data_IF_404939987988
#
_entry.id   IF_404939987988
#
_cell.length_a   1.000
_cell.length_b   1.000
_cell.length_c   1.000
_cell.angle_alpha   90.00
_cell.angle_beta   90.00
_cell.angle_gamma   90.00
#
_symmetry.space_group_name_H-M   'P 1'
#
loop_
_entity.id
_entity.type
_entity.pdbx_description
1 polymer ?
#
# COMPACT_ATOMS: atom_id res chain seq x y z
N UNK A 1 -8.47 5.21 -21.14
CA UNK A 1 -9.16 5.84 -19.59
C UNK A 1 -8.40 7.05 -18.95
N UNK A 2 -8.75 8.26 -19.45
CA UNK A 2 -8.05 9.52 -18.87
C UNK A 2 -8.65 9.27 -17.44
N UNK A 3 -8.18 9.67 -16.86
CA UNK A 3 -8.20 9.99 -15.32
C UNK A 3 -7.73 11.89 -15.29
N UNK A 4 -8.98 12.49 -15.40
CA UNK A 4 -8.42 13.97 -15.96
C UNK A 4 -8.44 14.61 -14.42
N UNK A 5 -8.83 14.58 -13.53
CA UNK A 5 -7.69 14.88 -11.87
C UNK A 5 -6.44 15.50 -12.13
N UNK A 6 -5.97 14.02 -12.53
CA UNK A 6 -4.25 14.31 -12.61
C UNK A 6 -3.51 14.94 -13.90
N UNK A 7 -4.48 15.37 -14.72
CA UNK A 7 -4.05 16.47 -16.16
C UNK A 7 -2.76 16.09 -16.63
N UNK A 8 -2.69 14.75 -17.34
CA UNK A 8 -1.51 13.88 -17.25
C UNK A 8 -1.80 13.90 -19.44
N UNK A 9 -1.24 13.92 -19.68
CA UNK A 9 -1.56 13.09 -21.26
C UNK A 9 -0.74 12.06 -21.29
N UNK A 10 -1.10 11.50 -22.82
CA UNK A 10 -0.94 9.85 -23.08
C UNK A 10 0.40 9.74 -22.46
N UNK A 11 1.32 10.46 -23.25
CA UNK A 11 2.96 10.24 -22.71
C UNK A 11 3.35 10.23 -21.40
N UNK A 12 2.79 11.23 -20.73
CA UNK A 12 3.08 11.63 -19.28
C UNK A 12 2.87 10.26 -18.66
N UNK A 13 1.47 9.56 -18.85
CA UNK A 13 1.02 8.33 -18.44
C UNK A 13 1.76 7.29 -18.54
N UNK A 14 2.09 7.26 -20.18
CA UNK A 14 3.35 5.85 -20.64
C UNK A 14 4.23 6.12 -19.62
N UNK A 15 5.17 6.94 -19.48
CA UNK A 15 6.72 7.51 -18.52
C UNK A 15 6.58 6.97 -17.22
N UNK A 16 5.25 7.33 -16.35
CA UNK A 16 4.99 7.47 -15.31
C UNK A 16 4.76 5.43 -14.77
N UNK A 17 3.56 5.03 -15.78
CA UNK A 17 2.98 3.72 -15.98
C UNK A 17 4.72 3.03 -15.76
N UNK A 18 5.99 3.32 -16.80
CA UNK A 18 6.64 2.50 -16.71
C UNK A 18 7.60 2.27 -15.33
N UNK A 19 7.79 3.94 -14.76
CA UNK A 19 8.52 4.20 -13.35
C UNK A 19 7.32 3.03 -12.36
N UNK A 20 6.55 3.39 -12.58
CA UNK A 20 5.93 2.83 -11.39
C UNK A 20 5.53 0.95 -11.36
N UNK A 21 5.85 0.32 -13.22
CA UNK A 21 5.99 -0.96 -13.15
C UNK A 21 7.48 -1.50 -12.71
N UNK A 22 8.78 -0.88 -12.87
CA UNK A 22 9.97 -0.87 -12.03
C UNK A 22 9.68 -1.18 -10.57
N UNK A 23 8.83 -0.42 -9.76
CA UNK A 23 8.61 -1.15 -8.34
C UNK A 23 7.25 -1.69 -8.06
N UNK A 24 6.44 -2.06 -9.07
CA UNK A 24 5.59 -3.06 -8.46
C UNK A 24 5.96 -4.46 -9.03
N UNK A 25 5.19 -5.75 -7.54
CA UNK A 25 5.48 -6.89 -8.46
C UNK A 25 3.94 -7.75 -8.35
N UNK A 26 4.24 -8.47 -8.86
CA UNK A 26 2.68 -9.23 -9.01
C UNK A 26 3.20 -10.39 -8.22
N UNK A 27 1.76 -10.67 -7.28
CA UNK A 27 1.96 -11.55 -6.09
C UNK A 27 0.38 -12.39 -6.05
N UNK A 28 1.23 -13.74 -6.24
CA UNK A 28 -0.02 -14.55 -6.21
C UNK A 28 -0.38 -14.98 -4.76
N UNK A 29 -1.62 -14.57 -4.33
CA UNK A 29 -2.59 -14.17 -3.29
C UNK A 29 -2.71 -15.87 -2.05
N UNK A 30 -2.11 -15.97 -1.27
CA UNK A 30 -2.74 -16.56 -0.79
C UNK A 30 -3.81 -16.74 0.38
N UNK A 31 -5.06 -17.04 -0.48
CA UNK A 31 -6.27 -16.65 0.07
C UNK A 31 -6.80 -16.81 1.80
N UNK A 32 -5.87 -17.93 2.32
CA UNK A 32 -6.33 -18.80 3.26
C UNK A 32 -6.20 -18.12 4.58
N UNK A 33 -5.61 -16.84 4.62
CA UNK A 33 -5.81 -15.94 5.92
C UNK A 33 -6.50 -14.64 5.94
N UNK A 34 -7.90 -15.10 5.14
CA UNK A 34 -8.43 -13.17 5.14
C UNK A 34 -9.51 -13.65 6.70
N UNK A 35 -9.50 -14.73 7.10
CA UNK A 35 -10.55 -14.68 8.00
C UNK A 35 -10.47 -13.89 9.52
N UNK A 36 -8.84 -13.06 9.55
CA UNK A 36 -8.31 -12.98 10.88
C UNK A 36 -8.75 -11.45 10.72
N UNK A 37 -8.93 -10.64 9.49
CA UNK A 37 -9.18 -9.47 9.06
C UNK A 37 -10.40 -8.74 9.73
N UNK A 38 -10.22 -7.35 10.09
CA UNK A 38 -11.54 -7.07 10.72
C UNK A 38 -12.20 -6.26 9.08
N UNK A 39 -13.31 -6.44 9.25
CA UNK A 39 -14.39 -6.04 8.59
C UNK A 39 -14.45 -4.43 8.54
N UNK A 40 -13.99 -4.05 7.24
CA UNK A 40 -14.35 -2.55 7.08
C UNK A 40 -15.23 -2.28 7.14
N UNK A 41 -16.17 -0.75 7.34
CA UNK A 41 -17.46 -0.48 7.45
C UNK A 41 -17.00 0.02 5.87
N UNK A 42 -16.38 0.43 4.78
CA UNK A 42 -16.08 1.03 3.26
C UNK A 42 -16.03 -0.47 2.69
N UNK A 43 -17.16 -0.64 2.06
CA UNK A 43 -16.61 -1.75 1.36
C UNK A 43 -14.98 -1.71 0.47
N UNK A 44 -15.13 -0.36 -0.01
CA UNK A 44 -13.50 -0.16 -0.86
C UNK A 44 -12.18 -0.38 -0.59
N UNK A 45 -12.62 -0.21 1.32
CA UNK A 45 -11.49 -0.34 1.97
C UNK A 45 -10.70 -1.98 2.37
N UNK A 46 -11.96 -2.72 2.01
CA UNK A 46 -12.00 -4.43 2.26
C UNK A 46 -10.71 -5.19 1.74
N UNK A 47 -10.50 -4.54 0.71
CA UNK A 47 -9.46 -5.15 -0.36
C UNK A 47 -8.93 -5.20 -0.03
N UNK A 48 -7.73 -3.86 0.37
CA UNK A 48 -6.70 -3.44 0.87
C UNK A 48 -5.97 -4.53 1.76
N UNK A 49 -6.64 -4.57 3.15
CA UNK A 49 -6.73 -5.66 3.84
C UNK A 49 -6.28 -6.74 3.60
N UNK A 50 -7.16 -7.39 2.77
CA UNK A 50 -6.76 -8.54 1.80
C UNK A 50 -5.89 -9.04 1.07
N UNK A 51 -5.37 -7.93 0.61
CA UNK A 51 -3.62 -7.64 -0.56
C UNK A 51 -2.84 -7.94 0.35
N UNK A 52 -2.87 -7.16 1.87
CA UNK A 52 -1.68 -6.58 2.27
C UNK A 52 -1.52 -8.14 3.46
N UNK A 53 -2.47 -8.68 3.61
CA UNK A 53 -2.64 -10.09 4.28
C UNK A 53 -2.00 -11.37 3.25
N UNK A 54 -2.85 -11.19 2.37
CA UNK A 54 -2.32 -12.46 1.23
C UNK A 54 -1.45 -12.10 0.36
N UNK A 55 -0.78 -11.12 0.13
CA UNK A 55 1.05 -10.57 -0.23
C UNK A 55 1.87 -10.67 1.08
N UNK A 56 1.60 -10.92 2.12
CA UNK A 56 2.84 -11.36 3.16
C UNK A 56 3.09 -9.61 3.22
N UNK A 57 2.58 -8.55 3.53
CA UNK A 57 3.24 -7.38 3.67
C UNK A 57 3.70 -7.30 5.32
N UNK A 58 4.71 -6.93 5.43
CA UNK A 58 5.23 -5.69 6.79
C UNK A 58 4.30 -4.98 7.13
N UNK A 59 3.82 -3.93 6.12
CA UNK A 59 3.31 -2.98 6.29
C UNK A 59 2.56 -2.20 5.40
N UNK A 60 1.06 -1.71 5.05
CA UNK A 60 0.06 -1.46 4.44
C UNK A 60 0.28 0.24 4.54
N UNK A 61 1.10 0.84 3.99
CA UNK A 61 1.07 2.24 3.72
C UNK A 61 -0.51 3.38 3.05
N UNK A 62 -0.91 4.04 3.84
CA UNK A 62 -2.04 4.31 3.20
C UNK A 62 -1.92 6.37 3.92
N UNK A 63 -2.84 6.87 3.41
CA UNK A 63 -3.28 8.08 3.96
C UNK A 63 -4.99 8.55 4.58
N UNK A 64 -5.55 7.07 4.44
CA UNK A 64 -7.35 6.71 4.79
C UNK A 64 -7.23 6.79 6.36
N UNK A 65 -7.81 7.99 6.87
CA UNK A 65 -7.98 7.81 8.46
C UNK A 65 -9.01 6.34 9.03
N UNK A 66 -9.78 5.79 8.15
CA UNK A 66 -10.30 5.17 8.96
C UNK A 66 -9.65 3.49 8.69
N UNK A 67 -8.58 3.23 7.59
CA UNK A 67 -7.97 1.98 7.58
C UNK A 67 -6.73 2.53 8.40
N UNK A 68 -5.84 3.56 8.46
CA UNK A 68 -5.06 3.99 9.75
C UNK A 68 -5.34 3.42 11.32
N UNK A 69 -6.81 3.57 11.42
CA UNK A 69 -7.75 3.44 12.77
C UNK A 69 -7.56 1.62 13.10
N UNK A 70 -7.78 0.74 11.72
CA UNK A 70 -7.61 -0.17 12.74
C UNK A 70 -6.16 -0.90 12.49
N UNK A 71 -4.88 0.18 12.60
CA UNK A 71 -3.72 -0.48 13.22
C UNK A 71 -3.43 -1.22 14.16
N UNK A 72 -2.92 -2.08 14.43
CA UNK A 72 -3.05 -3.36 15.35
C UNK A 72 -3.86 -3.99 15.90
N UNK A 73 -5.18 -3.88 14.95
CA UNK A 73 -6.36 -5.00 14.50
C UNK A 73 -5.65 -6.04 13.68
N UNK A 74 -4.52 -6.11 12.50
CA UNK A 74 -3.73 -6.93 11.94
C UNK A 74 -2.85 -7.62 12.41
N UNK A 75 -2.64 -8.50 11.58
CA UNK A 75 -1.09 -8.92 11.56
C UNK A 75 -0.05 -8.03 10.74
N UNK A 76 -0.56 -7.10 10.28
CA UNK A 76 1.04 -6.10 9.87
C UNK A 76 0.53 -4.22 9.95
N UNK A 77 1.56 -3.57 9.69
CA UNK A 77 1.59 -2.73 11.05
C UNK A 77 0.45 -2.00 9.58
N UNK A 78 -0.07 -0.71 9.85
CA UNK A 78 -0.86 -0.02 8.47
C UNK A 78 -0.13 1.33 9.02
N UNK A 79 0.33 2.33 8.23
CA UNK A 79 1.60 3.62 8.48
C UNK A 79 1.03 4.79 7.47
N UNK A 80 1.19 5.72 7.65
CA UNK A 80 1.22 7.33 6.78
C UNK A 80 2.75 7.07 5.83
N UNK A 81 2.35 7.62 4.46
CA UNK A 81 3.70 7.73 3.89
C UNK A 81 4.75 8.37 4.21
N UNK A 82 5.05 9.35 5.75
CA UNK A 82 5.56 9.76 6.23
C UNK A 82 6.41 9.12 7.06
N UNK A 83 5.41 8.50 7.89
CA UNK A 83 5.83 7.52 8.89
C UNK A 83 6.66 6.53 8.10
N UNK A 84 6.63 5.73 6.97
CA UNK A 84 7.13 4.93 6.31
C UNK A 84 8.11 4.81 6.20
N UNK A 85 8.24 6.35 5.35
CA UNK A 85 9.97 6.94 4.84
C UNK A 85 10.90 7.26 5.90
N UNK A 86 10.27 7.57 7.32
CA UNK A 86 11.34 8.14 8.21
C UNK A 86 11.86 6.67 8.60
N UNK A 87 11.46 5.72 8.48
CA UNK A 87 12.23 3.87 8.51
C UNK A 87 13.48 3.83 7.85
N UNK A 88 13.05 4.81 6.34
CA UNK A 88 14.42 4.20 5.72
C UNK A 88 15.64 5.50 5.56
N UNK A 89 15.01 6.61 6.13
CA UNK A 89 15.82 7.94 6.45
C UNK A 89 16.59 7.41 7.91
N UNK A 90 16.65 6.62 8.52
CA UNK A 90 17.32 5.79 9.20
C UNK A 90 18.57 5.37 9.11
N UNK A 91 18.23 4.44 7.63
CA UNK A 91 19.23 3.62 7.00
C UNK A 91 20.58 4.35 6.34
N UNK A 92 20.48 5.73 6.34
CA UNK A 92 21.49 5.87 4.88
C UNK A 92 21.98 6.72 5.69
N UNK A 93 22.07 6.55 7.36
CA UNK A 93 23.54 7.42 7.96
C UNK A 93 24.27 6.50 8.66
N UNK A 94 24.66 5.43 8.27
CA UNK A 94 25.12 4.06 9.39
C UNK A 94 25.95 3.90 8.22
N UNK A 95 27.29 4.51 7.10
CA UNK A 95 28.21 3.58 6.34
C UNK A 95 29.41 4.86 6.21
N UNK A 96 30.33 4.53 7.09
CA UNK A 96 32.00 4.92 6.90
C UNK A 96 32.19 7.05 6.65
#
# INVERSE_FOLDING_TARGET
MSYPKLGLDEESVRELLGDYLLCAEVVALRVSGASNLPVCRDADDQPFLVLARGGDTDVLVTRDKTLLGLDRKTGFKIETPVMFRRGFEGVTRSNG
#
